data_IF_787501240901
#
_entry.id   IF_787501240901
#
_cell.length_a   1.000
_cell.length_b   1.000
_cell.length_c   1.000
_cell.angle_alpha   90.00
_cell.angle_beta   90.00
_cell.angle_gamma   90.00
#
_symmetry.space_group_name_H-M   'P 1'
#
loop_
_entity.id
_entity.type
_entity.pdbx_description
1 polymer ?
#
# COMPACT_ATOMS: atom_id res chain seq x y z
N UNK A 1 -9.99 -7.26 16.22
CA UNK A 1 -11.11 -7.86 15.67
C UNK A 1 -11.82 -7.90 16.16
N UNK A 2 -13.39 -7.89 15.71
CA UNK A 2 -15.04 -7.95 16.47
C UNK A 2 -14.91 -9.26 17.06
N UNK A 3 -15.42 -8.29 18.76
CA UNK A 3 -15.71 -9.52 19.70
C UNK A 3 -14.54 -9.82 20.40
N UNK A 4 -13.77 -9.39 20.71
CA UNK A 4 -12.29 -9.45 20.99
C UNK A 4 -11.93 -8.68 21.81
N UNK A 5 -11.08 -8.89 23.12
CA UNK A 5 -10.80 -7.96 24.60
C UNK A 5 -9.56 -7.03 23.93
N UNK A 6 -9.71 -5.75 23.88
CA UNK A 6 -8.62 -4.69 23.16
C UNK A 6 -8.65 -3.89 24.34
N UNK A 7 -7.43 -3.32 24.30
CA UNK A 7 -6.63 -1.94 25.39
C UNK A 7 -7.67 -1.28 24.84
N UNK A 8 -7.46 0.12 25.70
CA UNK A 8 -8.23 1.37 24.92
C UNK A 8 -7.92 1.81 23.79
N UNK A 9 -8.48 2.98 22.81
CA UNK A 9 -7.76 3.47 21.83
C UNK A 9 -7.51 4.60 21.53
N UNK A 10 -6.42 4.91 21.39
CA UNK A 10 -5.52 6.07 21.17
C UNK A 10 -6.27 6.81 20.51
N UNK A 11 -6.21 7.90 20.94
CA UNK A 11 -6.90 9.20 20.26
C UNK A 11 -5.96 10.40 19.75
N UNK A 12 -4.96 9.88 19.80
CA UNK A 12 -4.05 10.91 19.33
C UNK A 12 -4.01 10.76 18.08
N UNK A 13 -4.22 11.87 17.27
CA UNK A 13 -3.99 11.96 15.26
C UNK A 13 -2.99 11.50 14.99
N UNK A 14 -2.94 11.29 13.45
CA UNK A 14 -1.97 10.81 13.03
C UNK A 14 -1.29 11.80 12.07
N UNK A 15 -0.08 11.79 12.31
CA UNK A 15 0.53 12.53 11.44
C UNK A 15 0.78 11.83 9.79
N UNK A 16 0.43 12.11 8.93
CA UNK A 16 0.57 11.48 7.44
C UNK A 16 2.07 11.75 6.61
N UNK A 17 2.94 10.87 6.56
CA UNK A 17 4.20 11.19 6.10
C UNK A 17 3.66 11.15 4.43
N UNK A 18 3.97 11.87 3.55
CA UNK A 18 4.16 12.26 1.93
C UNK A 18 3.73 10.48 1.44
N UNK A 19 4.29 9.81 1.37
CA UNK A 19 4.02 8.26 0.92
C UNK A 19 2.53 7.96 1.49
N UNK A 20 2.16 7.97 2.53
CA UNK A 20 1.12 7.40 3.13
C UNK A 20 0.20 8.30 1.83
N UNK A 21 -0.38 9.60 1.71
CA UNK A 21 -0.69 10.32 1.40
C UNK A 21 -1.06 10.03 -0.02
N UNK A 22 0.35 9.76 -0.55
CA UNK A 22 0.38 9.08 -1.57
C UNK A 22 -0.63 7.43 -2.60
N UNK A 23 -0.12 6.89 -1.04
CA UNK A 23 -0.94 5.28 -1.53
C UNK A 23 -2.62 5.61 -1.32
N UNK A 24 -3.00 6.52 -0.57
CA UNK A 24 -4.46 7.27 -0.56
C UNK A 24 -4.72 7.42 -2.22
N UNK A 25 -3.95 8.52 -2.65
CA UNK A 25 -4.18 9.18 -3.70
C UNK A 25 -4.44 7.73 -5.23
N UNK A 26 -3.54 6.91 -4.97
CA UNK A 26 -3.49 5.57 -6.01
C UNK A 26 -4.52 5.27 -5.97
N UNK A 27 -5.23 4.38 -4.37
CA UNK A 27 -6.14 3.72 -4.44
C UNK A 27 -7.28 4.68 -5.30
N UNK A 28 -7.80 5.98 -5.26
CA UNK A 28 -8.23 6.60 -5.56
C UNK A 28 -8.25 6.52 -6.90
N UNK A 29 -7.10 7.16 -7.32
CA UNK A 29 -6.94 6.88 -9.05
C UNK A 29 -7.44 5.48 -9.96
N UNK A 30 -6.58 4.53 -9.13
CA UNK A 30 -6.79 3.21 -9.27
C UNK A 30 -8.23 2.61 -9.71
N UNK A 31 -8.87 3.00 -8.80
CA UNK A 31 -10.67 2.69 -8.30
C UNK A 31 -11.34 3.51 -9.96
N UNK A 32 -11.23 4.80 -9.85
CA UNK A 32 -11.88 5.73 -10.96
C UNK A 32 -11.53 5.26 -12.12
N UNK A 33 -10.11 4.06 -12.00
CA UNK A 33 -9.54 3.62 -13.63
C UNK A 33 -10.15 2.19 -14.24
N UNK A 34 -11.14 1.61 -12.98
CA UNK A 34 -11.97 0.71 -13.35
C UNK A 34 -10.32 -0.73 -13.19
N UNK A 35 -9.28 -0.39 -12.25
CA UNK A 35 -8.26 -1.20 -12.27
C UNK A 35 -8.66 -1.98 -11.24
N UNK A 36 -9.59 -1.79 -10.29
CA UNK A 36 -9.68 -2.74 -9.45
C UNK A 36 -11.37 -1.96 -8.67
N UNK A 37 -12.07 -2.73 -7.76
CA UNK A 37 -12.97 -2.51 -7.00
C UNK A 37 -12.44 -2.43 -5.84
N UNK A 38 -13.05 -1.61 -4.51
CA UNK A 38 -13.52 -2.14 -3.17
C UNK A 38 -13.09 -3.21 -2.78
N UNK A 39 -14.34 -3.80 -3.51
CA UNK A 39 -14.15 -5.53 -3.19
C UNK A 39 -12.79 -6.27 -3.12
N UNK A 40 -12.62 -5.86 -4.41
CA UNK A 40 -11.18 -6.51 -4.94
C UNK A 40 -9.62 -6.24 -3.64
N UNK A 41 -9.71 -4.90 -3.36
CA UNK A 41 -8.97 -4.08 -2.36
C UNK A 41 -9.34 -4.83 -0.97
N UNK A 42 -10.30 -5.14 -0.53
CA UNK A 42 -10.64 -5.85 0.41
C UNK A 42 -10.36 -7.31 0.64
N UNK A 43 -10.51 -7.77 -0.35
CA UNK A 43 -10.34 -9.62 -0.74
C UNK A 43 -8.58 -9.44 -0.68
N UNK A 44 -7.66 -8.24 -1.15
CA UNK A 44 -6.16 -8.84 -1.00
C UNK A 44 -5.34 -8.31 0.54
N UNK A 45 -6.66 -7.53 0.93
CA UNK A 45 -6.33 -7.27 2.55
C UNK A 45 -6.36 -8.70 3.21
N UNK A 46 -7.79 -8.82 3.04
CA UNK A 46 -7.99 -9.78 3.97
C UNK A 46 -7.20 -11.67 3.92
N UNK A 47 -6.49 -11.69 2.43
CA UNK A 47 -6.04 -12.84 2.21
C UNK A 47 -4.70 -12.41 2.82
N UNK A 48 -4.44 -11.27 3.16
CA UNK A 48 -2.68 -10.94 3.60
C UNK A 48 -2.65 -12.06 5.41
N UNK A 49 -3.39 -12.45 5.90
CA UNK A 49 -3.74 -12.67 7.41
C UNK A 49 -3.45 -11.92 8.18
N UNK A 50 -3.50 -12.42 9.52
CA UNK A 50 -3.52 -11.89 10.42
C UNK A 50 -1.74 -11.60 11.33
N UNK A 51 -0.97 -12.17 10.84
CA UNK A 51 0.81 -11.35 11.05
C UNK A 51 0.81 -10.00 10.19
N UNK A 52 -0.02 -9.82 9.17
CA UNK A 52 0.10 -8.40 8.35
C UNK A 52 -0.97 -7.41 9.48
N UNK A 53 -1.85 -7.67 9.45
CA UNK A 53 -2.19 -6.88 10.62
C UNK A 53 -1.80 -6.54 11.79
N UNK A 54 -0.83 -7.00 12.34
CA UNK A 54 0.07 -6.89 13.46
C UNK A 54 1.20 -6.24 13.10
N UNK A 55 1.77 -6.42 11.94
CA UNK A 55 3.37 -5.88 11.88
C UNK A 55 3.30 -4.77 10.72
N UNK A 56 2.68 -4.66 10.04
CA UNK A 56 2.28 -3.34 8.69
C UNK A 56 1.73 -2.56 9.47
N UNK A 57 1.98 -1.29 9.31
CA UNK A 57 0.87 -0.24 9.16
C UNK A 57 -0.05 -0.16 8.10
N UNK A 58 -1.13 0.81 8.69
CA UNK A 58 -2.27 1.06 7.31
C UNK A 58 -1.98 0.90 6.27
N UNK A 59 -1.62 2.05 5.61
CA UNK A 59 -0.47 2.16 4.53
C UNK A 59 0.46 1.22 3.59
N UNK A 60 1.10 0.34 4.45
CA UNK A 60 1.75 -0.83 4.18
C UNK A 60 0.82 -1.73 3.91
N UNK A 61 -0.17 -1.74 4.39
CA UNK A 61 -1.23 -3.14 3.80
C UNK A 61 -1.81 -2.44 2.61
N UNK A 62 -2.35 -1.21 2.54
CA UNK A 62 -3.07 -0.73 1.42
C UNK A 62 -2.22 -0.61 0.24
N UNK A 63 -0.93 -0.29 0.25
CA UNK A 63 0.12 -0.33 -1.17
C UNK A 63 0.17 -1.83 -1.66
N UNK A 64 0.31 -2.74 -0.55
CA UNK A 64 0.66 -4.30 -0.85
C UNK A 64 -0.53 -4.76 -1.36
N UNK A 65 -1.97 -4.01 -1.43
CA UNK A 65 -3.26 -4.82 -1.95
C UNK A 65 -3.52 -4.14 -3.46
N UNK A 66 -2.97 -2.92 -3.49
CA UNK A 66 -3.46 -1.97 -4.69
C UNK A 66 -2.65 -2.72 -5.39
N UNK A 67 -0.61 -2.75 -5.26
CA UNK A 67 -0.29 -3.68 -5.80
C UNK A 67 -0.33 -4.96 -6.34
N UNK A 68 -1.08 -5.49 -5.32
CA UNK A 68 -1.65 -7.35 -5.95
C UNK A 68 -2.40 -6.87 -7.28
N UNK A 69 -3.82 -5.86 -7.12
CA UNK A 69 -4.92 -5.67 -7.32
C UNK A 69 -4.03 -5.17 -9.40
N UNK A 70 -3.54 -4.64 -9.18
CA UNK A 70 -2.39 -4.08 -10.08
C UNK A 70 -1.87 -4.82 -10.97
N UNK A 71 -1.00 -6.22 -10.59
CA UNK A 71 -0.60 -7.54 -11.10
C UNK A 71 -1.89 -8.00 -11.61
N UNK A 72 -2.46 -8.33 -10.80
CA UNK A 72 -3.73 -9.15 -11.75
C UNK A 72 -4.66 -8.72 -12.53
N UNK A 73 -4.93 -7.20 -12.82
CA UNK A 73 -4.96 -6.42 -13.90
C UNK A 73 -4.58 -6.40 -15.00
N UNK A 74 -3.29 -6.57 -14.55
CA UNK A 74 -2.25 -6.95 -15.75
C UNK A 74 -1.52 -5.20 -16.29
N UNK A 75 -1.66 -4.64 -15.23
CA UNK A 75 -1.30 -3.11 -15.29
C UNK A 75 0.06 -3.11 -15.99
N UNK A 76 1.06 -3.66 -15.11
CA UNK A 76 2.53 -4.16 -15.20
C UNK A 76 2.71 -5.46 -15.06
N UNK A 77 3.69 -6.15 -14.78
CA UNK A 77 4.67 -7.88 -14.59
C UNK A 77 5.11 -7.18 -13.47
N UNK A 78 5.52 -8.84 -12.58
CA UNK A 78 6.46 -8.96 -11.34
C UNK A 78 8.09 -8.54 -12.12
N UNK A 79 8.20 -8.81 -13.07
CA UNK A 79 9.66 -8.54 -14.03
C UNK A 79 9.92 -6.71 -14.16
N UNK A 80 8.73 -5.52 -14.58
CA UNK A 80 8.68 -4.92 -14.30
C UNK A 80 8.66 -3.54 -13.03
N UNK A 81 7.94 -4.91 -12.06
CA UNK A 81 7.89 -4.10 -11.01
C UNK A 81 9.51 -4.01 -10.28
N UNK A 82 10.01 -5.49 -10.33
CA UNK A 82 11.40 -5.25 -9.84
C UNK A 82 12.33 -3.98 -10.41
N UNK A 83 12.32 -4.27 -11.87
CA UNK A 83 13.32 -2.98 -12.63
C UNK A 83 12.86 -2.02 -12.20
N UNK A 84 11.54 -1.46 -11.96
CA UNK A 84 11.31 -0.74 -11.46
C UNK A 84 11.42 0.39 -9.79
N UNK A 85 11.53 -0.92 -9.18
CA UNK A 85 12.15 -1.29 -7.33
C UNK A 85 13.53 -0.68 -7.38
N UNK A 86 14.51 -1.42 -8.42
CA UNK A 86 15.87 -1.28 -8.50
C UNK A 86 16.27 -0.24 -9.00
N UNK A 87 15.48 0.38 -9.83
CA UNK A 87 15.79 1.31 -10.29
C UNK A 87 15.53 3.28 -9.37
N UNK A 88 14.21 2.44 -8.38
CA UNK A 88 13.95 3.51 -7.50
C UNK A 88 15.09 3.19 -6.05
N UNK A 89 15.87 2.41 -6.01
CA UNK A 89 16.64 1.92 -5.05
C UNK A 89 18.09 2.83 -4.69
N UNK A 90 18.40 2.91 -7.01
CA UNK A 90 19.82 3.11 -6.96
C UNK A 90 19.75 4.86 -6.65
N UNK A 91 18.30 4.96 -6.57
CA UNK A 91 18.46 7.14 -6.04
C UNK A 91 18.62 7.16 -5.05
N UNK A 92 18.26 6.83 -3.93
CA UNK A 92 18.50 6.71 -2.70
C UNK A 92 18.34 5.68 -1.66
N UNK A 93 18.77 5.70 -0.46
CA UNK A 93 18.28 4.58 0.18
C UNK A 93 17.16 5.36 1.18
N UNK A 94 16.76 6.06 1.47
CA UNK A 94 15.74 6.68 1.80
C UNK A 94 14.41 7.18 0.82
N UNK A 95 13.19 7.52 1.18
CA UNK A 95 12.30 7.79 0.35
C UNK A 95 12.71 9.42 -0.35
N UNK A 96 13.04 10.57 0.68
CA UNK A 96 13.59 11.19 0.52
C UNK A 96 15.03 11.97 -0.70
N UNK A 97 15.88 11.01 -0.16
CA UNK A 97 16.69 10.32 -1.22
C UNK A 97 16.44 10.23 -2.67
N UNK A 98 15.35 8.88 -2.82
CA UNK A 98 15.15 8.71 -3.84
C UNK A 98 14.10 9.40 -4.67
N UNK A 99 13.60 10.55 -4.03
CA UNK A 99 12.74 11.61 -4.75
C UNK A 99 13.43 12.74 -5.08
N UNK A 100 14.63 13.35 -4.47
CA UNK A 100 15.27 14.38 -5.27
C UNK A 100 15.77 13.96 -6.44
N UNK A 101 15.52 13.17 -7.04
CA UNK A 101 16.22 12.60 -8.93
C UNK A 101 15.51 12.36 -9.30
N UNK A 102 13.66 12.28 -9.24
CA UNK A 102 12.92 11.50 -9.51
C UNK A 102 11.98 12.53 -10.61
#
# INVERSE_FOLDING_TARGET
MGGQDAGPVPMEGHDFALWEKRVDALMVLCGQKDLFTVDGLRRALEDMGEEAFEKMSYYERWIAAVNQNLLEAGAYSLEELAARMDEVARRGESYGEAQAHA
#
